data_IF_717925675562
#
_entry.id   IF_717925675562
#
_cell.length_a   1.000
_cell.length_b   1.000
_cell.length_c   1.000
_cell.angle_alpha   90.00
_cell.angle_beta   90.00
_cell.angle_gamma   90.00
#
_symmetry.space_group_name_H-M   'P 1'
#
loop_
_entity.id
_entity.type
_entity.pdbx_description
1 polymer ?
#
# COMPACT_ATOMS: atom_id res chain seq x y z
N UNK A 1 -4.16 11.78 23.90
CA UNK A 1 -3.47 11.52 22.53
C UNK A 1 -3.83 12.65 21.76
N UNK A 2 -2.57 13.31 21.10
CA UNK A 2 -2.95 14.09 19.90
C UNK A 2 -3.38 13.23 18.76
N UNK A 3 -4.25 14.08 17.96
CA UNK A 3 -4.76 13.70 16.58
C UNK A 3 -3.54 13.90 15.88
N UNK A 4 -3.02 13.08 15.13
CA UNK A 4 -2.00 12.93 14.80
C UNK A 4 -2.50 12.91 12.91
N UNK A 5 -3.13 14.45 13.00
CA UNK A 5 -3.34 14.85 11.40
C UNK A 5 -2.37 15.05 10.89
N UNK A 6 -2.45 14.35 9.65
CA UNK A 6 -1.33 14.48 8.21
C UNK A 6 -1.43 16.10 8.01
N UNK A 7 0.00 16.55 7.86
CA UNK A 7 0.02 18.28 7.42
C UNK A 7 0.12 18.04 5.55
N UNK A 8 -1.29 18.70 5.14
CA UNK A 8 -1.28 18.77 3.82
C UNK A 8 -0.22 18.98 3.04
N UNK A 9 1.01 19.66 3.48
CA UNK A 9 1.92 20.23 2.74
C UNK A 9 2.63 18.57 2.59
N UNK A 10 2.89 18.42 4.10
CA UNK A 10 3.24 16.58 3.65
C UNK A 10 3.30 15.49 2.74
N UNK A 11 1.44 15.43 2.79
CA UNK A 11 0.84 14.77 1.64
C UNK A 11 0.90 15.17 0.69
N UNK A 12 1.10 16.33 0.05
CA UNK A 12 1.48 16.91 -1.22
C UNK A 12 3.32 16.42 -1.70
N UNK A 13 3.90 16.90 -0.57
CA UNK A 13 5.23 16.66 -1.19
C UNK A 13 5.74 15.11 -0.54
N UNK A 14 4.98 14.23 -0.24
CA UNK A 14 5.00 12.52 -0.37
C UNK A 14 4.63 12.43 -1.95
N UNK A 15 3.39 12.85 -2.23
CA UNK A 15 2.65 12.82 -3.31
C UNK A 15 3.76 13.14 -4.53
N UNK A 16 4.55 14.67 -4.45
CA UNK A 16 5.63 14.78 -5.33
C UNK A 16 6.79 13.73 -5.60
N UNK A 17 7.14 13.20 -4.55
CA UNK A 17 8.53 12.40 -4.16
C UNK A 17 7.86 10.84 -5.22
N UNK A 18 6.74 10.60 -4.37
CA UNK A 18 6.21 8.94 -5.35
C UNK A 18 6.00 9.57 -7.07
N UNK A 19 5.68 10.48 -7.63
CA UNK A 19 5.51 10.61 -8.57
C UNK A 19 6.81 10.96 -9.33
N UNK A 20 7.89 11.59 -8.59
CA UNK A 20 9.39 11.61 -9.24
C UNK A 20 10.22 10.24 -9.39
N UNK A 21 9.34 9.25 -8.60
CA UNK A 21 10.34 7.88 -8.16
C UNK A 21 9.59 6.34 -8.12
N UNK A 22 8.93 6.76 -9.37
CA UNK A 22 8.06 5.42 -9.76
C UNK A 22 8.34 3.86 -9.14
N UNK A 23 9.95 3.84 -9.64
CA UNK A 23 10.16 2.81 -9.47
C UNK A 23 10.79 2.34 -7.28
N UNK A 24 10.67 3.36 -6.76
CA UNK A 24 10.96 3.37 -5.50
C UNK A 24 8.93 2.90 -5.01
N UNK A 25 8.11 3.45 -5.53
CA UNK A 25 7.07 2.54 -5.14
C UNK A 25 6.84 1.56 -5.29
N UNK A 26 7.33 1.11 -6.63
CA UNK A 26 7.17 -0.77 -6.45
C UNK A 26 8.35 -1.51 -6.03
N UNK A 27 9.53 -0.72 -4.97
CA UNK A 27 9.82 -1.16 -4.52
C UNK A 27 9.31 -1.71 -2.63
N UNK A 28 8.69 0.24 -2.61
CA UNK A 28 8.02 -0.16 -1.38
C UNK A 28 6.92 -1.21 -1.47
N UNK A 29 6.16 -1.28 -2.58
CA UNK A 29 5.21 -2.85 -2.88
C UNK A 29 5.32 -3.93 -2.84
N UNK A 30 6.54 -4.61 -3.19
CA UNK A 30 7.17 -5.37 -3.25
C UNK A 30 7.10 -6.64 -2.61
N UNK A 31 6.83 -6.29 -0.96
CA UNK A 31 6.74 -7.62 0.02
C UNK A 31 5.20 -7.77 -0.51
N UNK A 32 4.17 -6.90 -0.58
CA UNK A 32 2.82 -7.21 -0.62
C UNK A 32 2.66 -8.10 -2.39
N UNK A 33 3.72 -7.48 -3.68
CA UNK A 33 3.36 -8.18 -4.45
C UNK A 33 3.49 -9.50 -4.19
N UNK A 34 5.02 -9.94 -3.84
CA UNK A 34 5.77 -11.03 -3.90
C UNK A 34 4.72 -11.85 -2.91
N UNK A 35 4.11 -11.65 -1.61
CA UNK A 35 3.09 -12.22 -1.01
C UNK A 35 1.96 -12.95 -2.08
N UNK A 36 1.39 -11.71 -2.70
CA UNK A 36 0.05 -12.00 -3.69
C UNK A 36 0.94 -13.28 -4.61
N UNK A 37 1.90 -13.34 -5.25
CA UNK A 37 2.18 -13.94 -6.42
C UNK A 37 2.84 -15.59 -5.45
N UNK A 38 3.58 -15.61 -4.24
CA UNK A 38 3.53 -16.66 -3.10
C UNK A 38 1.88 -17.64 -3.15
N UNK A 39 0.77 -16.84 -2.87
CA UNK A 39 -0.13 -17.14 -2.83
C UNK A 39 -1.22 -17.72 -3.48
N UNK A 40 -0.76 -16.80 -4.99
CA UNK A 40 -1.23 -17.35 -5.97
C UNK A 40 -0.95 -18.54 -6.53
N UNK A 41 0.68 -18.65 -6.21
CA UNK A 41 1.55 -19.98 -6.95
C UNK A 41 0.99 -21.21 -6.42
N UNK A 42 0.79 -21.17 -4.72
CA UNK A 42 1.13 -22.34 -3.92
C UNK A 42 -0.44 -22.92 -3.19
N UNK A 43 -1.38 -21.77 -2.92
CA UNK A 43 -2.78 -21.82 -2.57
C UNK A 43 -3.80 -21.78 -3.62
N UNK A 44 -3.46 -20.83 -4.56
CA UNK A 44 -4.63 -20.83 -5.47
C UNK A 44 -5.02 -19.45 -6.15
N UNK A 45 -5.77 -18.89 -7.52
CA UNK A 45 -5.50 -17.73 -7.50
C UNK A 45 -7.18 -17.21 -7.08
N UNK A 46 -7.57 -17.76 -6.41
CA UNK A 46 -8.95 -16.81 -5.54
C UNK A 46 -8.15 -16.47 -4.49
N UNK A 47 -7.60 -17.33 -3.74
CA UNK A 47 -6.98 -17.23 -2.25
C UNK A 47 -6.05 -15.43 -2.30
N UNK A 48 -5.34 -15.56 -4.20
CA UNK A 48 -4.20 -14.37 -4.06
C UNK A 48 -4.91 -13.37 -4.55
N UNK A 49 -6.40 -12.93 -4.83
CA UNK A 49 -7.39 -12.29 -5.59
C UNK A 49 -7.95 -11.56 -4.04
N UNK A 50 -8.27 -12.66 -3.06
CA UNK A 50 -8.70 -12.12 -2.03
C UNK A 50 -7.87 -11.64 -1.05
N UNK A 51 -6.56 -12.22 -0.99
CA UNK A 51 -5.23 -11.25 -0.48
C UNK A 51 -5.03 -9.64 -0.88
N UNK A 52 -4.94 -10.34 -1.96
CA UNK A 52 -4.88 -8.48 -2.77
C UNK A 52 -5.65 -7.58 -2.49
N UNK A 53 -6.96 -8.09 -1.92
CA UNK A 53 -8.37 -6.86 -2.03
C UNK A 53 -8.16 -6.76 -0.48
N UNK A 54 -7.72 -7.60 0.38
CA UNK A 54 -7.56 -7.30 1.71
C UNK A 54 -5.90 -6.63 2.40
N UNK A 55 -5.01 -6.99 1.09
CA UNK A 55 -4.53 -5.66 1.47
C UNK A 55 -4.58 -3.96 0.66
N UNK A 56 -5.50 -3.92 -0.07
CA UNK A 56 -5.71 -2.79 -1.06
C UNK A 56 -6.96 -2.01 0.55
N UNK A 57 -7.67 -3.03 1.04
CA UNK A 57 -8.68 -2.31 1.83
C UNK A 57 -7.87 -1.76 3.01
N UNK A 58 -7.11 -2.59 3.97
CA UNK A 58 -6.37 -2.39 4.64
C UNK A 58 -5.14 -1.46 4.53
N UNK A 59 -4.35 -1.50 3.46
CA UNK A 59 -3.82 0.26 3.09
C UNK A 59 -4.09 1.63 3.23
N UNK A 60 -5.61 1.33 2.24
CA UNK A 60 -6.72 2.22 2.35
C UNK A 60 -7.52 3.33 3.90
N UNK A 61 -7.35 1.63 5.14
CA UNK A 61 -7.73 2.24 6.27
C UNK A 61 -6.50 2.76 7.21
N UNK A 62 -5.56 1.86 6.91
CA UNK A 62 -4.48 2.71 7.26
C UNK A 62 -4.02 4.15 7.20
N UNK A 63 -4.16 4.05 5.70
CA UNK A 63 -3.90 5.82 5.57
C UNK A 63 -5.01 6.78 5.75
N UNK A 64 -6.32 6.25 5.57
CA UNK A 64 -7.57 7.15 6.11
C UNK A 64 -7.50 7.31 7.38
N UNK A 65 -7.17 6.46 8.15
CA UNK A 65 -6.83 6.86 9.95
C UNK A 65 -5.51 8.06 10.12
N UNK A 66 -4.68 7.84 9.10
CA UNK A 66 -3.64 8.77 9.47
C UNK A 66 -3.56 9.74 8.79
N UNK A 67 -4.15 10.12 7.60
CA UNK A 67 -4.71 10.83 7.10
C UNK A 67 -6.19 12.15 7.93
#
# INVERSE_FOLDING_TARGET
>A
MARKEIDPIRAKSALAVAKQHPGMILFLASPAIVAVVLVGVFVGTGWAILLALALLVAGGVVLRRNL
#
